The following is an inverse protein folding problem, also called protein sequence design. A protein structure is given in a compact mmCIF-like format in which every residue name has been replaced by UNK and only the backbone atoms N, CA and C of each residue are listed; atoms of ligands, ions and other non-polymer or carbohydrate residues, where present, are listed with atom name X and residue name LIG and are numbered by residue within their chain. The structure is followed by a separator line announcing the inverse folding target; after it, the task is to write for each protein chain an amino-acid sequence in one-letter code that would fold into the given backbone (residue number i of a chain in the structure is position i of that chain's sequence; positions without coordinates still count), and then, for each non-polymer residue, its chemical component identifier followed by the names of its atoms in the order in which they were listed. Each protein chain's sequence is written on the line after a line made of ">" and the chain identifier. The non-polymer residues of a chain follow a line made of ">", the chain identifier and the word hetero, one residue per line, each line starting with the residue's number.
data_IF_107651677829
#
_entry.id   IF_107651677829
#
_cell.length_a   1.000
_cell.length_b   1.000
_cell.length_c   1.000
_cell.angle_alpha   90.00
_cell.angle_beta   90.00
_cell.angle_gamma   90.00
#
_symmetry.space_group_name_H-M   'P 1'
#
loop_
_entity.id
_entity.type
_entity.pdbx_description
1 polymer ?
#
# COMPACT_ATOMS: atom_id res chain seq x y z
N UNK A 1 -16.16 38.37 17.04
CA UNK A 1 -17.21 37.01 16.89
C UNK A 1 -15.98 35.83 16.71
N UNK A 2 -16.02 35.00 17.85
CA UNK A 2 -14.74 34.03 17.82
C UNK A 2 -15.92 32.64 17.01
N UNK A 3 -15.42 32.30 15.69
CA UNK A 3 -15.64 31.47 15.21
C UNK A 3 -15.38 30.05 15.47
N UNK A 4 -16.30 29.28 16.86
CA UNK A 4 -16.37 28.20 16.74
C UNK A 4 -16.42 27.29 15.71
N UNK A 5 -15.04 26.81 15.21
CA UNK A 5 -14.98 25.79 14.30
C UNK A 5 -14.15 24.77 14.59
N UNK A 6 -14.88 23.74 15.28
CA UNK A 6 -14.06 22.53 15.77
C UNK A 6 -13.33 21.69 14.32
N UNK A 7 -12.71 22.36 13.93
CA UNK A 7 -12.05 22.05 12.11
C UNK A 7 -10.97 20.99 12.72
N UNK A 8 -11.31 19.68 13.10
CA UNK A 8 -10.49 18.33 12.93
C UNK A 8 -10.24 18.47 11.95
N UNK A 9 -8.79 18.51 12.08
CA UNK A 9 -8.13 17.97 10.50
C UNK A 9 -7.31 16.43 10.90
N UNK A 10 -7.22 15.42 9.60
CA UNK A 10 -6.78 14.41 9.68
C UNK A 10 -6.15 14.02 8.42
N UNK A 11 -4.62 13.48 8.56
CA UNK A 11 -3.82 13.83 7.77
C UNK A 11 -3.73 11.82 7.59
N UNK A 12 -3.56 11.64 5.91
CA UNK A 12 -3.61 10.36 5.47
C UNK A 12 -2.51 10.63 4.33
N UNK A 13 -1.07 9.52 4.51
CA UNK A 13 -0.79 9.41 3.57
C UNK A 13 -0.53 7.78 3.51
N UNK A 14 -1.08 7.61 1.93
CA UNK A 14 -0.64 6.59 1.35
C UNK A 14 0.67 6.43 0.39
N UNK A 15 1.93 5.69 1.20
CA UNK A 15 3.25 5.82 0.47
C UNK A 15 3.72 4.57 -0.25
N UNK A 16 4.80 4.75 -1.40
CA UNK A 16 4.84 3.85 -2.06
C UNK A 16 6.36 3.23 -1.82
N UNK A 17 6.69 2.83 -0.58
CA UNK A 17 7.04 1.95 0.56
C UNK A 17 6.96 1.22 1.31
N UNK A 18 7.71 -0.16 1.82
CA UNK A 18 7.58 -1.16 2.31
C UNK A 18 6.90 -1.28 3.34
N UNK A 19 7.38 -0.33 4.10
CA UNK A 19 6.88 0.07 5.45
C UNK A 19 6.84 1.20 5.93
N UNK A 20 6.14 1.58 7.12
CA UNK A 20 6.08 3.16 7.48
C UNK A 20 7.22 2.80 8.80
N UNK A 21 7.97 3.95 9.83
CA UNK A 21 8.83 4.30 10.80
C UNK A 21 8.71 5.63 11.34
N UNK A 22 8.41 5.16 12.77
CA UNK A 22 8.51 5.90 13.65
C UNK A 22 9.81 7.26 13.65
N UNK A 23 10.40 7.09 13.48
CA UNK A 23 11.26 7.77 12.96
C UNK A 23 11.53 9.00 11.70
N UNK A 24 10.42 8.00 10.37
CA UNK A 24 10.05 8.89 9.32
C UNK A 24 9.19 9.68 9.25
N UNK A 25 8.11 9.19 10.61
CA UNK A 25 6.71 9.83 11.21
C UNK A 25 6.70 11.17 11.62
N UNK A 26 7.78 10.86 12.48
CA UNK A 26 8.72 12.44 12.85
C UNK A 26 8.82 13.50 12.46
N UNK A 27 10.44 12.69 11.48
CA UNK A 27 10.93 13.83 10.42
C UNK A 27 10.20 14.81 9.70
N UNK A 28 8.97 13.77 9.31
CA UNK A 28 8.16 14.36 8.26
C UNK A 28 7.33 15.26 8.90
N UNK A 29 6.80 15.44 10.22
CA UNK A 29 5.95 16.56 10.79
C UNK A 29 7.04 17.62 11.04
N UNK A 30 8.30 17.37 11.38
CA UNK A 30 9.25 18.48 11.78
C UNK A 30 9.20 19.23 10.14
N UNK A 31 9.68 18.67 9.28
CA UNK A 31 10.15 19.14 8.06
C UNK A 31 8.37 19.56 7.59
N UNK A 32 7.85 19.10 7.83
CA UNK A 32 6.33 20.17 7.69
C UNK A 32 6.15 21.16 7.74
N UNK A 33 6.25 20.86 9.74
CA UNK A 33 6.35 22.61 9.70
C UNK A 33 7.04 24.20 9.54
N UNK A 34 8.82 23.07 9.08
CA UNK A 34 9.58 24.03 8.37
C UNK A 34 9.19 24.69 6.97
N UNK A 35 8.40 23.78 6.33
CA UNK A 35 8.00 24.28 5.13
C UNK A 35 6.64 24.84 5.28
N UNK A 36 5.85 25.08 6.29
CA UNK A 36 4.37 26.01 6.51
C UNK A 36 4.68 27.17 6.92
N UNK A 37 5.64 27.38 7.49
CA UNK A 37 5.95 28.73 8.47
C UNK A 37 5.25 29.54 9.15
N UNK A 38 4.09 29.98 8.54
CA UNK A 38 3.06 30.34 9.46
C UNK A 38 1.50 29.53 9.95
N UNK A 39 1.59 28.51 8.97
CA UNK A 39 0.49 27.52 9.51
C UNK A 39 0.68 26.65 9.97
N UNK A 40 2.29 26.30 11.10
CA UNK A 40 2.54 25.20 11.61
C UNK A 40 1.59 24.11 12.29
N UNK A 41 1.66 23.12 12.84
CA UNK A 41 0.38 22.44 13.53
C UNK A 41 -0.62 21.61 13.03
N UNK A 42 -0.45 21.87 11.60
CA UNK A 42 -2.16 20.92 10.78
C UNK A 42 -2.07 19.21 10.68
N UNK A 43 -0.70 18.96 10.68
CA UNK A 43 -0.85 17.47 10.55
C UNK A 43 0.32 17.10 11.86
N UNK A 44 0.38 16.69 12.88
CA UNK A 44 1.05 16.39 13.80
C UNK A 44 0.74 14.86 13.99
N UNK A 45 1.88 14.35 14.98
CA UNK A 45 1.59 12.58 15.68
C UNK A 45 -0.03 12.18 15.98
N UNK A 46 -0.58 12.92 16.45
CA UNK A 46 -1.75 12.49 16.94
C UNK A 46 -2.99 12.83 15.76
N UNK A 47 -2.64 12.91 14.36
CA UNK A 47 -3.78 13.40 13.69
C UNK A 47 -2.87 12.66 12.08
N UNK A 48 -1.96 12.62 12.03
CA UNK A 48 -0.79 11.99 10.73
C UNK A 48 -1.02 10.39 10.98
N UNK A 49 -1.46 9.95 9.76
CA UNK A 49 -1.35 8.19 9.44
C UNK A 49 -0.26 7.84 8.33
N UNK A 50 0.69 7.73 8.33
CA UNK A 50 1.72 7.54 6.74
C UNK A 50 1.46 5.77 6.97
N UNK A 51 0.98 5.40 6.00
CA UNK A 51 0.72 3.82 5.63
C UNK A 51 1.52 3.78 4.13
N UNK A 52 2.53 2.38 4.51
CA UNK A 52 3.04 1.62 3.34
C UNK A 52 2.20 0.92 2.37
N UNK A 53 2.14 1.07 0.85
CA UNK A 53 2.00 0.00 0.41
C UNK A 53 2.44 -1.40 0.25
N UNK A 54 3.12 -1.37 1.44
CA UNK A 54 3.96 -2.52 1.07
C UNK A 54 4.48 -3.05 -0.23
N UNK A 55 5.23 -2.39 -0.79
CA UNK A 55 5.70 -2.69 -1.75
C UNK A 55 7.11 -3.05 -1.13
N UNK A 56 7.78 -4.57 -2.23
CA UNK A 56 9.02 -4.99 -1.98
C UNK A 56 9.88 -4.23 -2.56
N UNK A 57 9.63 -3.59 -3.44
CA UNK A 57 10.83 -3.23 -4.81
C UNK A 57 10.87 -1.37 -4.28
N UNK A 58 11.06 -1.19 -2.82
CA UNK A 58 11.36 0.28 -3.04
C UNK A 58 12.72 -0.11 -2.45
N UNK A 59 13.49 0.83 -2.63
CA UNK A 59 14.80 1.13 -1.64
C UNK A 59 14.91 1.04 -0.35
N UNK A 60 15.69 0.33 0.56
CA UNK A 60 15.70 0.02 2.36
C UNK A 60 16.84 1.55 2.66
N UNK A 61 16.85 0.78 4.06
CA UNK A 61 18.10 1.44 4.84
C UNK A 61 17.35 2.83 5.56
N UNK A 62 16.12 3.41 5.71
CA UNK A 62 15.14 3.97 6.19
C UNK A 62 15.01 3.94 7.46
N UNK A 63 15.23 3.02 8.23
CA UNK A 63 14.01 2.24 9.03
C UNK A 63 15.29 2.58 10.26
N UNK A 64 14.91 3.14 11.51
CA UNK A 64 16.04 3.33 12.79
C UNK A 64 16.31 1.96 13.63
N UNK A 65 15.91 0.65 13.68
CA UNK A 65 15.62 -0.14 14.34
C UNK A 65 17.26 -1.13 13.77
N UNK A 66 18.26 -1.64 14.70
CA UNK A 66 19.27 -2.25 13.66
C UNK A 66 18.70 -3.87 13.14
N UNK A 67 17.77 -4.41 13.54
CA UNK A 67 17.01 -5.12 13.19
C UNK A 67 16.55 -4.77 11.69
N UNK A 68 15.97 -4.20 11.23
CA UNK A 68 15.72 -3.77 9.46
C UNK A 68 16.96 -3.38 8.86
N UNK A 69 18.37 -2.97 9.60
CA UNK A 69 19.40 -2.53 8.84
C UNK A 69 20.40 -3.76 8.61
N UNK A 70 20.46 -4.78 9.13
CA UNK A 70 20.88 -6.14 8.54
C UNK A 70 20.79 -6.54 7.04
N UNK A 71 19.86 -6.22 6.44
CA UNK A 71 19.46 -6.67 4.83
C UNK A 71 19.66 -5.38 4.01
N UNK A 72 19.83 -4.30 4.56
CA UNK A 72 19.94 -2.64 4.12
C UNK A 72 21.49 -2.50 3.93
N UNK A 73 22.23 -3.14 4.92
CA UNK A 73 23.45 -2.58 5.03
C UNK A 73 23.79 -1.49 5.87
N UNK A 74 22.93 -1.16 6.71
CA UNK A 74 22.98 -0.04 7.49
C UNK A 74 21.85 1.13 7.29
N UNK A 75 22.01 2.13 7.75
CA UNK A 75 21.09 3.48 7.16
C UNK A 75 21.60 4.47 6.37
N UNK A 76 20.71 4.47 5.31
CA UNK A 76 21.56 5.10 3.86
C UNK A 76 20.13 7.09 4.33
N UNK A 77 20.68 7.57 4.52
CA UNK A 77 20.46 8.85 4.43
C UNK A 77 19.83 9.37 3.58
N UNK A 78 20.20 9.01 2.12
CA UNK A 78 20.00 9.31 0.81
C UNK A 78 18.24 9.05 0.90
N UNK A 79 18.20 7.77 0.93
CA UNK A 79 16.55 7.27 0.96
C UNK A 79 16.46 7.94 1.64
N UNK A 80 16.44 7.94 3.09
CA UNK A 80 15.77 8.31 4.04
C UNK A 80 15.12 9.64 4.17
N UNK A 81 16.07 10.65 3.78
CA UNK A 81 15.80 12.23 3.09
C UNK A 81 14.84 12.32 2.00
N UNK A 82 15.08 11.61 1.38
CA UNK A 82 14.13 11.64 0.01
C UNK A 82 12.70 11.13 0.37
N UNK A 83 12.23 10.53 1.13
CA UNK A 83 11.36 9.47 2.11
C UNK A 83 10.13 10.94 2.59
N UNK A 84 11.43 11.48 3.52
CA UNK A 84 10.81 12.53 4.16
C UNK A 84 10.66 14.00 3.35
N UNK A 85 11.36 14.47 2.57
CA UNK A 85 10.85 15.50 1.64
C UNK A 85 10.03 14.91 0.92
N UNK A 86 9.46 13.79 0.25
CA UNK A 86 8.25 13.33 -0.61
C UNK A 86 7.05 13.43 0.09
N UNK A 87 7.14 12.79 1.42
CA UNK A 87 6.35 12.93 1.90
C UNK A 87 5.88 14.06 2.55
N UNK A 88 6.49 15.01 3.24
CA UNK A 88 6.25 16.50 3.54
C UNK A 88 5.60 17.46 2.41
N UNK A 89 6.58 17.48 1.15
CA UNK A 89 5.88 17.77 0.20
C UNK A 89 4.61 17.42 -0.63
N UNK A 90 4.36 16.31 -0.54
CA UNK A 90 3.24 15.50 -0.51
C UNK A 90 1.85 16.35 0.24
N UNK A 91 2.06 16.57 1.65
CA UNK A 91 1.05 17.14 2.58
C UNK A 91 1.05 18.26 2.52
N UNK A 92 1.86 19.17 1.77
CA UNK A 92 2.03 20.77 1.80
C UNK A 92 1.18 20.96 0.21
N UNK A 93 1.67 20.02 -0.94
CA UNK A 93 0.54 20.27 -1.77
C UNK A 93 -0.88 20.03 -1.57
N UNK A 94 -1.53 19.10 -0.51
CA UNK A 94 -2.78 18.90 -0.36
C UNK A 94 -3.11 19.74 0.12
N UNK A 95 -2.69 20.51 1.64
CA UNK A 95 -2.57 21.85 2.03
C UNK A 95 -2.91 22.50 1.21
N UNK A 96 -1.86 23.09 0.38
CA UNK A 96 -2.16 24.06 -0.91
C UNK A 96 -3.40 24.19 -1.41
N UNK A 97 -3.55 23.08 -1.89
CA UNK A 97 -5.08 22.93 -2.59
C UNK A 97 -6.03 22.11 -1.70
N UNK A 98 -5.92 22.45 -0.65
CA UNK A 98 -7.65 22.10 -0.37
C UNK A 98 -9.03 23.08 -0.98
N UNK A 99 -9.91 21.96 -1.16
CA UNK A 99 -11.07 22.73 -1.85
C UNK A 99 -12.64 21.97 -0.59
N UNK A 100 -13.61 22.54 -0.89
CA UNK A 100 -14.73 22.06 -0.22
C UNK A 100 -15.34 20.58 -1.02
N UNK A 101 -15.35 19.53 -0.61
CA UNK A 101 -15.56 18.39 -0.79
C UNK A 101 -16.61 17.89 -0.78
N UNK A 102 -17.41 17.28 -1.49
CA UNK A 102 -17.90 15.78 -1.16
C UNK A 102 -17.23 14.14 -1.08
N UNK A 103 -17.21 13.47 0.54
CA UNK A 103 -16.76 12.31 0.42
C UNK A 103 -18.04 11.01 0.48
N UNK A 104 -17.71 10.23 -1.23
CA UNK A 104 -18.55 9.29 -1.09
C UNK A 104 -17.43 7.84 -0.87
N UNK A 105 -18.39 7.04 -0.12
CA UNK A 105 -18.35 5.77 0.01
C UNK A 105 -18.42 4.56 -0.12
N UNK A 106 -17.91 3.73 -0.81
CA UNK A 106 -18.57 2.58 -1.27
C UNK A 106 -17.66 1.36 -0.82
N UNK A 107 -18.06 0.32 -1.27
CA UNK A 107 -17.38 -0.90 -1.18
C UNK A 107 -17.93 -2.43 -2.31
N UNK A 108 -16.96 -3.19 -2.35
CA UNK A 108 -17.88 -4.54 -3.23
C UNK A 108 -16.43 -5.31 -3.01
N UNK A 109 -16.65 -6.44 -3.34
CA UNK A 109 -16.12 -7.53 -3.28
C UNK A 109 -15.03 -8.07 -4.33
N UNK A 110 -13.54 -8.15 -4.65
CA UNK A 110 -12.78 -8.58 -5.22
C UNK A 110 -12.08 -9.75 -5.03
N UNK A 111 -12.51 -10.79 -6.01
CA UNK A 111 -11.68 -12.32 -5.95
C UNK A 111 -11.04 -12.46 -7.06
N UNK A 112 -10.10 -13.15 -6.75
CA UNK A 112 -9.01 -13.59 -7.85
C UNK A 112 -8.26 -12.53 -8.05
N UNK A 113 -7.62 -11.90 -7.32
CA UNK A 113 -6.61 -10.97 -7.10
C UNK A 113 -5.42 -11.38 -5.30
N UNK A 114 -6.38 -12.14 -4.79
CA UNK A 114 -5.22 -12.31 -3.80
C UNK A 114 -5.56 -14.14 -3.25
N UNK A 115 -4.53 -14.77 -2.56
CA UNK A 115 -5.01 -16.30 -1.44
C UNK A 115 -4.21 -16.14 -1.01
N UNK A 116 -4.66 -16.86 0.16
CA UNK A 116 -3.89 -17.15 1.92
C UNK A 116 -2.82 -17.93 1.26
N UNK A 117 -1.36 -17.31 2.33
CA UNK A 117 0.01 -18.01 1.64
C UNK A 117 -0.13 -19.05 3.29
N UNK A 118 -0.79 -18.75 3.86
CA UNK A 118 -0.69 -19.69 5.57
C UNK A 118 -1.98 -20.64 5.56
N UNK A 119 -3.35 -20.74 4.25
CA UNK A 119 -4.25 -21.36 4.88
C UNK A 119 -4.36 -22.23 5.95
N UNK A 120 -2.96 -23.13 6.35
CA UNK A 120 -3.02 -24.00 7.74
C UNK A 120 -3.27 -23.46 8.88
N UNK A 121 -2.71 -22.27 9.11
CA UNK A 121 -2.99 -21.43 10.39
C UNK A 121 -4.24 -20.82 10.52
N UNK A 122 -4.87 -20.27 9.22
CA UNK A 122 -6.28 -19.51 9.25
C UNK A 122 -7.27 -20.82 9.74
N UNK A 123 -6.92 -22.23 9.54
CA UNK A 123 -7.43 -23.23 10.30
C UNK A 123 -7.84 -23.44 11.70
N UNK A 124 -6.96 -22.91 12.28
CA UNK A 124 -6.17 -23.41 13.46
C UNK A 124 -7.74 -22.41 14.22
N UNK A 125 -8.07 -21.01 13.59
CA UNK A 125 -9.59 -20.34 13.89
C UNK A 125 -10.26 -20.94 14.46
N UNK A 126 -11.37 -20.51 15.53
CA UNK A 126 -12.39 -21.25 15.98
C UNK A 126 -13.99 -21.49 14.96
N UNK A 127 -13.94 -23.07 14.23
CA UNK A 127 -14.74 -22.94 13.50
C UNK A 127 -15.53 -22.11 13.46
N UNK A 128 -16.34 -21.75 14.58
CA UNK A 128 -17.41 -20.74 14.73
C UNK A 128 -17.59 -19.54 14.43
N UNK A 129 -15.90 -18.89 13.77
CA UNK A 129 -15.80 -17.42 13.42
C UNK A 129 -15.49 -17.89 11.89
N UNK A 130 -14.84 -18.87 11.48
CA UNK A 130 -14.73 -19.09 10.48
C UNK A 130 -15.67 -19.51 9.31
N UNK A 131 -16.74 -19.73 9.97
CA UNK A 131 -18.37 -19.79 9.58
C UNK A 131 -18.84 -18.16 9.11
N UNK A 132 -18.32 -17.37 9.49
CA UNK A 132 -19.34 -16.01 9.23
C UNK A 132 -18.40 -15.39 7.70
N UNK A 133 -17.12 -16.26 7.03
CA UNK A 133 -16.59 -15.93 5.97
C UNK A 133 -16.43 -16.78 5.00
N UNK A 134 -17.52 -17.52 5.01
CA UNK A 134 -17.36 -19.42 4.65
C UNK A 134 -17.39 -18.91 3.06
N UNK A 135 -18.35 -17.79 2.43
CA UNK A 135 -18.28 -16.93 1.09
C UNK A 135 -17.40 -17.05 0.71
N UNK A 136 -16.73 -15.58 1.39
CA UNK A 136 -15.32 -15.26 0.74
C UNK A 136 -14.21 -15.80 0.72
N UNK A 137 -14.29 -17.26 1.67
CA UNK A 137 -12.68 -17.67 2.03
C UNK A 137 -11.92 -17.16 3.34
N UNK A 138 -10.57 -17.56 3.12
CA UNK A 138 -9.74 -17.63 4.15
C UNK A 138 -8.77 -16.17 3.71
N UNK A 139 -9.35 -14.93 2.91
CA UNK A 139 -8.71 -13.96 2.99
C UNK A 139 -9.75 -12.35 2.83
N UNK A 140 -9.81 -11.35 3.23
CA UNK A 140 -10.58 -10.21 3.54
C UNK A 140 -10.61 -10.17 1.04
N UNK A 141 -12.31 -9.89 1.39
CA UNK A 141 -12.37 -9.57 -0.68
C UNK A 141 -12.82 -8.17 -0.55
N UNK A 142 -13.22 -7.50 1.05
CA UNK A 142 -13.63 -6.11 0.65
C UNK A 142 -13.04 -4.88 0.08
N UNK A 143 -13.31 -5.07 -0.71
CA UNK A 143 -12.30 -3.16 -0.86
C UNK A 143 -13.10 -2.01 -0.93
N UNK A 144 -12.67 -1.09 -0.04
CA UNK A 144 -13.51 -0.08 0.66
C UNK A 144 -12.47 1.49 -0.56
N UNK A 145 -14.01 1.77 -1.04
CA UNK A 145 -13.45 3.48 -1.46
C UNK A 145 -13.75 4.31 -0.96
N UNK A 146 -13.05 5.08 -0.70
CA UNK A 146 -13.37 6.76 -0.44
C UNK A 146 -12.93 7.21 -1.45
N UNK A 147 -13.92 8.28 -2.40
CA UNK A 147 -14.07 9.04 -3.38
C UNK A 147 -14.41 10.72 -3.22
N UNK A 148 -13.74 11.41 -3.80
CA UNK A 148 -13.31 12.66 -3.08
C UNK A 148 -13.80 13.32 -4.61
N UNK A 149 -14.83 14.12 -4.37
CA UNK A 149 -15.48 15.53 -6.01
C UNK A 149 -15.05 16.69 -5.45
N UNK A 150 -15.26 17.35 -5.78
CA UNK A 150 -15.41 19.06 -5.54
C UNK A 150 -16.65 19.70 -5.87
N UNK A 151 -17.08 20.08 -4.67
CA UNK A 151 -18.70 20.86 -4.22
C UNK A 151 -19.35 21.42 -5.72
N UNK A 152 -17.94 22.40 -5.75
CA UNK A 152 -18.48 23.26 -6.99
C UNK A 152 -18.32 22.91 -8.56
N UNK A 153 -17.92 22.44 -9.31
CA UNK A 153 -17.59 21.80 -10.19
C UNK A 153 -17.85 20.87 -10.22
N UNK A 154 -18.35 20.00 -9.26
CA UNK A 154 -18.54 18.23 -9.42
C UNK A 154 -17.21 17.34 -10.12
N UNK A 155 -16.49 17.86 -10.29
CA UNK A 155 -14.86 16.93 -10.56
C UNK A 155 -14.62 15.83 -9.78
N UNK A 156 -14.29 14.74 -10.28
CA UNK A 156 -13.52 13.92 -9.59
C UNK A 156 -12.29 14.25 -8.98
N UNK A 157 -11.89 14.22 -7.57
CA UNK A 157 -10.63 14.75 -7.52
C UNK A 157 -9.37 14.03 -7.16
N UNK A 158 -9.78 12.79 -6.14
CA UNK A 158 -8.93 11.88 -6.04
C UNK A 158 -9.87 10.42 -5.17
N UNK A 159 -9.07 9.49 -5.06
CA UNK A 159 -9.95 8.37 -4.46
C UNK A 159 -8.68 7.67 -3.76
N UNK A 160 -9.17 7.22 -2.83
CA UNK A 160 -8.11 6.07 -1.57
C UNK A 160 -9.34 5.16 -1.88
N UNK A 161 -8.30 4.03 -1.65
CA UNK A 161 -8.96 2.79 -1.64
C UNK A 161 -8.35 1.41 -0.59
N UNK A 162 -8.70 1.08 0.08
CA UNK A 162 -8.44 -0.55 0.84
C UNK A 162 -8.79 -1.50 -0.06
N UNK A 163 -7.68 -2.08 -0.01
CA UNK A 163 -7.88 -4.02 -0.02
C UNK A 163 -6.46 -4.98 0.51
N UNK A 164 -6.88 -5.84 1.22
CA UNK A 164 -5.84 -6.82 1.71
C UNK A 164 -4.59 -7.73 0.24
N UNK A 165 -3.84 -7.16 -0.19
CA UNK A 165 -3.18 -7.93 -1.11
C UNK A 165 -1.79 -7.57 -0.78
N UNK A 166 -0.82 -8.68 -0.69
CA UNK A 166 1.13 -7.63 -0.25
C UNK A 166 1.23 -7.24 -1.79
N UNK A 167 2.16 -6.56 -1.85
CA UNK A 167 3.06 -5.88 -3.00
C UNK A 167 4.53 -6.53 -3.38
N UNK A 168 3.98 -7.81 -3.59
CA UNK A 168 4.88 -8.80 -4.07
C UNK A 168 5.19 -9.39 -5.26
N UNK A 169 4.11 -9.10 -5.68
CA UNK A 169 3.91 -9.37 -7.50
C UNK A 169 5.27 -9.46 -7.87
N UNK A 170 6.18 -8.19 -7.95
CA UNK A 170 7.62 -8.64 -8.24
C UNK A 170 8.28 -8.86 -7.39
N UNK A 171 8.96 -10.45 -8.17
CA UNK A 171 9.42 -10.78 -6.67
C UNK A 171 10.97 -10.72 -6.68
N UNK A 172 11.85 -11.43 -5.81
CA UNK A 172 13.25 -10.96 -5.31
C UNK A 172 14.23 -11.26 -6.11
N UNK A 173 14.32 -11.70 -7.52
CA UNK A 173 14.90 -11.46 -8.39
C UNK A 173 14.88 -10.34 -9.09
N UNK A 174 13.85 -9.02 -9.19
CA UNK A 174 13.84 -7.93 -9.73
C UNK A 174 14.77 -7.12 -8.40
N UNK A 175 15.33 -5.92 -9.91
CA UNK A 175 16.58 -4.86 -9.49
C UNK A 175 15.93 -3.70 -9.80
N UNK A 176 14.78 -3.72 -10.27
CA UNK A 176 14.10 -2.71 -10.51
C UNK A 176 12.97 -1.98 -9.38
N UNK A 177 12.99 -0.34 -9.08
CA UNK A 177 12.40 0.50 -8.22
C UNK A 177 11.07 0.45 -8.98
N UNK A 178 9.85 -0.12 -8.15
CA UNK A 178 8.88 -0.46 -8.42
C UNK A 178 7.75 -0.32 -6.98
N UNK A 179 6.29 0.45 -7.08
CA UNK A 179 5.09 0.92 -6.64
C UNK A 179 4.08 -0.82 -6.55
N UNK A 180 4.58 -1.49 -7.11
CA UNK A 180 4.41 -3.38 -7.53
C UNK A 180 2.59 -2.68 -7.63
N UNK A 181 1.41 -3.96 -7.70
CA UNK A 181 0.36 -4.40 -8.18
C UNK A 181 -0.10 -3.13 -7.50
N UNK A 182 -0.36 -2.47 -6.44
CA UNK A 182 -0.92 -1.35 -5.76
C UNK A 182 -0.34 0.00 -6.24
N UNK A 183 0.58 -0.27 -6.52
CA UNK A 183 1.01 1.23 -7.49
C UNK A 183 0.61 1.30 -8.96
N UNK A 184 0.93 0.15 -9.50
CA UNK A 184 0.53 -0.20 -10.82
C UNK A 184 -1.02 0.26 -10.76
N UNK A 185 -2.18 -0.25 -9.79
CA UNK A 185 -3.34 0.64 -9.76
C UNK A 185 -4.02 2.00 -9.48
N UNK A 186 -2.91 2.36 -8.73
CA UNK A 186 -2.85 3.70 -8.43
C UNK A 186 -2.22 4.84 -9.80
N UNK A 187 -1.15 3.66 -10.46
CA UNK A 187 -1.14 4.78 -11.87
C UNK A 187 -2.41 3.86 -13.25
N UNK A 188 -3.20 3.74 -12.85
CA UNK A 188 -4.24 3.12 -13.89
C UNK A 188 -4.81 3.89 -13.86
N UNK A 189 -5.20 4.47 -12.28
CA UNK A 189 -6.77 5.05 -11.74
C UNK A 189 -5.69 6.73 -12.40
N UNK A 190 -4.86 6.99 -11.35
CA UNK A 190 -4.29 8.49 -12.13
C UNK A 190 -3.96 8.61 -13.62
N UNK A 191 -3.90 7.68 -14.28
CA UNK A 191 -3.60 8.36 -15.61
C UNK A 191 -5.58 7.86 -16.69
N UNK A 192 -6.23 7.43 -16.27
CA UNK A 192 -7.83 7.54 -16.96
C UNK A 192 -8.23 8.96 -16.36
N UNK A 193 -8.16 9.08 -15.31
CA UNK A 193 -8.92 10.28 -14.47
C UNK A 193 -8.06 12.06 -14.83
N UNK A 194 -6.68 11.40 -15.10
CA UNK A 194 -5.98 12.41 -15.73
C UNK A 194 -5.80 12.79 -17.35
N UNK A 195 -6.71 11.93 -17.93
CA UNK A 195 -6.60 11.39 -19.31
C UNK A 195 -4.71 10.79 -19.70
N UNK A 196 -5.01 10.68 -20.72
CA UNK A 196 -3.85 9.32 -21.63
C UNK A 196 -2.85 10.28 -22.20
N UNK A 197 -2.58 11.85 -22.32
CA UNK A 197 -2.29 12.60 -22.52
C UNK A 197 -1.04 12.84 -21.05
N UNK A 198 -1.50 13.14 -20.20
CA UNK A 198 -1.01 13.40 -19.14
C UNK A 198 0.38 12.50 -18.57
N UNK A 199 1.40 12.69 -18.66
CA UNK A 199 2.97 12.03 -18.15
C UNK A 199 2.44 11.48 -16.96
N UNK A 200 2.98 10.06 -16.66
CA UNK A 200 2.63 9.57 -15.24
C UNK A 200 3.57 10.08 -14.32
N UNK A 201 3.10 10.43 -13.14
CA UNK A 201 3.11 11.23 -11.74
C UNK A 201 2.49 12.85 -12.00
N UNK A 202 2.21 13.27 -12.83
CA UNK A 202 1.36 14.20 -13.32
C UNK A 202 -0.24 14.51 -12.85
N UNK A 203 -0.80 15.75 -13.23
CA UNK A 203 -2.09 15.35 -12.98
C UNK A 203 -2.54 16.34 -11.72
N UNK A 204 -3.77 16.79 -11.81
CA UNK A 204 -4.49 17.37 -10.36
C UNK A 204 -5.16 15.78 -9.54
N UNK A 205 -5.96 14.88 -10.17
CA UNK A 205 -6.09 13.59 -9.75
C UNK A 205 -5.27 13.07 -9.09
N UNK A 206 -5.57 12.57 -8.03
CA UNK A 206 -4.33 11.58 -7.19
C UNK A 206 -5.39 10.46 -6.56
N UNK A 207 -4.62 9.05 -6.73
CA UNK A 207 -5.53 8.11 -7.13
C UNK A 207 -4.24 7.58 -6.04
N UNK A 208 -4.96 6.74 -4.53
CA UNK A 208 -4.16 5.62 -3.47
C UNK A 208 -4.60 4.74 -3.40
N UNK A 209 -3.94 3.21 -3.14
CA UNK A 209 -4.19 2.22 -3.01
C UNK A 209 -3.26 1.54 -1.81
N UNK A 210 -4.00 1.54 -0.66
CA UNK A 210 -3.12 1.67 0.71
C UNK A 210 -4.02 0.21 1.29
N UNK A 211 -2.64 -0.30 1.94
CA UNK A 211 -2.83 -1.40 2.97
C UNK A 211 -3.97 -1.38 3.82
N UNK A 212 -4.03 -2.75 4.00
CA UNK A 212 -5.02 -3.47 5.51
C UNK A 212 -4.24 -4.52 5.91
N UNK A 213 -4.82 -5.37 6.05
CA UNK A 213 -4.69 -6.47 6.68
C UNK A 213 -3.83 -7.63 5.81
N UNK A 214 -2.38 -7.43 5.36
CA UNK A 214 -2.65 -7.76 4.56
C UNK A 214 -1.68 -9.00 4.78
N UNK A 215 -1.43 -9.53 6.04
CA UNK A 215 -0.67 -10.02 6.84
C UNK A 215 -0.08 -12.00 6.25
N UNK A 216 -1.10 -12.19 6.01
CA UNK A 216 -1.06 -13.98 5.36
C UNK A 216 -1.85 -13.91 3.68
N UNK A 217 -2.08 -12.32 3.13
CA UNK A 217 -2.62 -12.29 1.83
C UNK A 217 -1.61 -11.92 0.63
N UNK A 218 -1.42 -12.93 -0.59
CA UNK A 218 -0.31 -12.96 -1.26
C UNK A 218 -0.73 -12.33 -2.65
N UNK A 219 -0.66 -11.85 -3.43
CA UNK A 219 -0.99 -12.01 -4.84
C UNK A 219 -0.64 -13.11 -5.94
N UNK A 220 -0.17 -14.48 -5.52
CA UNK A 220 0.42 -14.97 -6.29
C UNK A 220 -0.51 -16.30 -6.28
N UNK A 221 -1.55 -15.91 -7.64
CA UNK A 221 -2.99 -16.46 -7.69
C UNK A 221 -2.91 -17.71 -7.81
N UNK A 222 -1.43 -17.59 -8.67
CA UNK A 222 -1.32 -19.52 -9.45
C UNK A 222 -0.95 -20.69 -8.03
N UNK A 223 -1.01 -20.41 -7.02
CA UNK A 223 -0.15 -21.01 -6.11
C UNK A 223 0.90 -21.27 -6.11
N UNK A 224 1.26 -21.77 -4.88
CA UNK A 224 2.91 -22.52 -4.49
C UNK A 224 2.73 -23.57 -5.04
N UNK A 225 4.02 -24.05 -5.80
CA UNK A 225 4.56 -25.34 -6.22
C UNK A 225 6.22 -25.27 -6.16
N UNK A 226 6.37 -26.71 -6.20
CA UNK A 226 7.98 -27.08 -5.91
C UNK A 226 8.58 -26.88 -7.70
N UNK A 227 9.75 -25.67 -7.38
CA UNK A 227 10.14 -25.12 -8.75
C UNK A 227 10.70 -26.65 -9.59
N UNK A 228 11.59 -27.44 -9.04
CA UNK A 228 12.08 -28.38 -9.23
C UNK A 228 10.95 -29.44 -10.26
N UNK A 229 10.11 -29.58 -9.23
CA UNK A 229 8.83 -30.87 -9.95
C UNK A 229 8.09 -30.84 -10.31
N UNK A 230 7.42 -29.76 -10.38
CA UNK A 230 6.07 -28.47 -10.75
C UNK A 230 4.95 -29.21 -9.60
N UNK A 231 4.84 -30.16 -8.85
CA UNK A 231 4.28 -30.81 -7.98
C UNK A 231 3.91 -29.11 -6.81
N UNK A 232 2.87 -29.52 -5.98
CA UNK A 232 2.26 -29.04 -5.09
C UNK A 232 3.29 -28.87 -3.94
N UNK A 233 3.52 -28.09 -2.89
CA UNK A 233 4.52 -28.05 -1.64
C UNK A 233 3.60 -28.96 -0.73
N UNK A 234 4.67 -28.92 0.66
CA UNK A 234 4.06 -29.45 1.99
C UNK A 234 3.61 -28.25 2.50
N UNK A 235 2.40 -28.32 2.89
CA UNK A 235 1.00 -27.02 2.95
C UNK A 235 1.22 -27.02 4.51
N UNK A 236 1.88 -27.25 5.38
CA UNK A 236 2.26 -27.17 6.49
C UNK A 236 3.87 -26.15 6.84
N UNK A 237 4.58 -26.99 6.24
CA UNK A 237 6.09 -26.40 6.13
C UNK A 237 6.40 -25.57 4.61
N UNK A 238 5.64 -25.39 3.62
CA UNK A 238 5.82 -24.43 2.70
C UNK A 238 7.06 -25.13 2.04
N UNK A 239 7.30 -26.25 2.11
CA UNK A 239 8.15 -27.15 1.49
C UNK A 239 8.28 -28.49 0.45
N UNK A 240 9.28 -28.72 -0.32
CA UNK A 240 9.43 -29.50 -1.16
C UNK A 240 10.81 -30.32 -0.94
N UNK A 241 10.13 -31.73 -0.44
CA UNK A 241 10.89 -32.56 0.16
C UNK A 241 12.17 -32.23 1.61
N UNK A 242 11.24 -31.52 1.76
CA UNK A 242 12.15 -30.39 3.29
C UNK A 242 12.63 -29.43 3.29
N UNK A 243 12.93 -29.12 1.43
CA UNK A 243 12.93 -27.64 1.23
C UNK A 243 12.52 -26.48 1.27
N UNK A 244 12.53 -25.25 1.92
CA UNK A 244 11.33 -24.27 1.28
C UNK A 244 11.98 -23.56 0.97
N UNK A 245 13.08 -23.21 0.17
CA UNK A 245 13.60 -22.33 -0.60
C UNK A 245 13.06 -22.65 -2.05
N UNK A 246 12.74 -24.24 -2.62
CA UNK A 246 11.88 -24.83 -3.47
C UNK A 246 10.33 -24.52 -3.67
N UNK A 247 10.26 -24.31 -2.77
CA UNK A 247 8.60 -24.14 -2.48
C UNK A 247 8.48 -22.37 -2.68
N UNK A 248 8.04 -22.10 -3.90
CA UNK A 248 7.47 -20.71 -4.73
C UNK A 248 5.90 -20.72 -5.17
N UNK A 249 5.58 -19.76 -4.29
CA UNK A 249 4.07 -19.36 -5.23
C UNK A 249 4.45 -17.96 -6.25
N UNK A 250 3.34 -18.11 -7.79
CA UNK A 250 3.93 -17.56 -8.66
C UNK A 250 2.36 -16.73 -9.01
N UNK A 251 2.42 -15.72 -9.71
CA UNK A 251 1.32 -15.00 -10.00
C UNK A 251 0.92 -15.61 -11.14
N UNK A 252 -0.36 -14.88 -11.88
CA UNK A 252 -1.04 -15.43 -13.09
C UNK A 252 -0.61 -15.21 -14.49
N UNK A 253 0.43 -14.21 -13.91
CA UNK A 253 1.08 -13.69 -15.73
C UNK A 253 2.27 -14.91 -16.13
N UNK A 254 2.67 -14.87 -17.34
CA UNK A 254 3.99 -15.27 -18.02
C UNK A 254 5.28 -14.78 -17.07
N UNK A 255 5.49 -13.34 -16.65
CA UNK A 255 6.12 -13.03 -15.62
C UNK A 255 5.80 -12.45 -14.68
N UNK A 256 6.71 -11.69 -13.90
CA UNK A 256 6.30 -11.01 -12.87
C UNK A 256 5.83 -9.44 -13.22
N UNK A 257 6.24 -9.14 -14.43
CA UNK A 257 5.95 -7.64 -14.59
C UNK A 257 4.82 -8.33 -15.40
N UNK A 258 4.29 -9.04 -16.16
CA UNK A 258 2.79 -9.07 -16.41
C UNK A 258 1.98 -9.92 -15.18
N UNK A 259 2.61 -10.27 -14.14
CA UNK A 259 1.87 -10.57 -13.16
C UNK A 259 1.21 -9.50 -11.68
N UNK A 260 2.52 -8.68 -12.32
CA UNK A 260 1.70 -6.90 -11.15
C UNK A 260 1.08 -6.45 -12.51
N UNK A 261 0.96 -6.35 -13.26
CA UNK A 261 0.20 -5.63 -13.97
C UNK A 261 -1.81 -6.34 -14.38
N UNK A 262 -1.40 -7.60 -13.87
CA UNK A 262 -2.67 -8.44 -13.62
C UNK A 262 -3.31 -8.51 -12.11
N UNK A 263 -3.02 -8.23 -11.52
CA UNK A 263 -3.01 -8.08 -10.09
C UNK A 263 -3.62 -6.72 -9.52
#
# INVERSE_FOLDING_TARGET
>A
AATNSTDTTICFVSADIGMGSDLLTFRVVERLDDLLSERKNLCKIENLSISGTHTHSGPAGFLQYVLYQFTSLGFVKETFNTFVEGIAQSLLRAQLNMKETDIMINTGLLFGANINRSPTSYLENPLSERMFYESEGDTDKTMLLLKFQAKDTKADIGLLNWFAVHGTSMNNTNLLVSSDNKGYASYLAEKHFNGNSTLPGRGDFVAAFASTNLGDVSPNTAGAKCIDTGLPCDDKSSSCDGNSLKCIGSGPGNDMFQSTEII
#
